data_IF_707169133134
#
_entry.id   IF_707169133134
#
_cell.length_a   1.000
_cell.length_b   1.000
_cell.length_c   1.000
_cell.angle_alpha   90.00
_cell.angle_beta   90.00
_cell.angle_gamma   90.00
#
_symmetry.space_group_name_H-M   'P 1'
#
loop_
_entity.id
_entity.type
_entity.pdbx_description
1 polymer ?
#
# COMPACT_ATOMS: atom_id res chain seq x y z
N UNK A 1 45.22 12.30 25.32
CA UNK A 1 45.71 11.04 24.53
C UNK A 1 44.34 10.88 23.90
N UNK A 2 44.72 11.46 22.49
CA UNK A 2 43.07 11.32 21.39
C UNK A 2 43.49 9.54 21.31
N UNK A 3 42.85 8.64 21.51
CA UNK A 3 42.42 7.35 21.08
C UNK A 3 42.12 6.93 19.62
N UNK A 4 43.01 6.87 18.87
CA UNK A 4 42.92 6.71 17.65
C UNK A 4 41.73 5.20 17.67
N UNK A 5 41.06 5.54 16.51
CA UNK A 5 39.97 4.97 16.05
C UNK A 5 40.25 3.72 15.47
N UNK A 6 40.03 2.53 16.43
CA UNK A 6 40.59 0.91 16.55
C UNK A 6 39.61 0.69 15.90
N UNK A 7 40.33 -0.12 14.18
CA UNK A 7 39.26 -0.57 12.98
C UNK A 7 38.67 -1.31 13.72
N UNK A 8 37.73 -1.89 13.31
CA UNK A 8 36.86 -3.08 14.23
C UNK A 8 37.67 -4.16 13.15
N UNK A 9 37.61 -5.13 14.25
CA UNK A 9 37.89 -6.46 13.28
C UNK A 9 37.20 -7.00 12.30
N UNK A 10 36.94 -7.61 11.71
CA UNK A 10 36.18 -8.70 10.89
C UNK A 10 35.35 -9.27 11.33
N UNK A 11 36.02 -9.60 12.98
CA UNK A 11 34.86 -10.90 13.77
C UNK A 11 33.88 -9.62 14.45
N UNK A 12 34.13 -8.55 15.23
CA UNK A 12 33.32 -7.30 15.27
C UNK A 12 32.03 -7.05 14.43
N UNK A 13 32.31 -6.57 13.43
CA UNK A 13 31.73 -6.43 11.93
C UNK A 13 31.07 -7.30 11.32
N UNK A 14 31.02 -8.87 11.93
CA UNK A 14 30.18 -9.79 11.35
C UNK A 14 29.39 -10.05 12.92
N UNK A 15 29.89 -9.89 13.91
CA UNK A 15 28.99 -10.12 15.13
C UNK A 15 27.78 -8.97 14.82
N UNK A 16 27.85 -7.62 14.99
CA UNK A 16 27.11 -6.84 14.96
C UNK A 16 26.17 -6.81 13.51
N UNK A 17 26.54 -7.83 12.46
CA UNK A 17 25.27 -7.89 11.35
C UNK A 17 24.63 -8.88 12.05
N UNK A 18 25.18 -9.95 12.43
CA UNK A 18 23.99 -11.29 13.04
C UNK A 18 23.21 -10.81 14.38
N UNK A 19 23.75 -9.72 14.91
CA UNK A 19 22.50 -9.04 16.01
C UNK A 19 21.85 -8.26 15.26
N UNK A 20 22.30 -7.55 14.18
CA UNK A 20 21.57 -6.46 13.61
C UNK A 20 19.91 -7.73 12.70
N UNK A 21 20.42 -8.79 12.61
CA UNK A 21 19.91 -9.60 11.38
C UNK A 21 18.77 -10.34 12.63
N UNK A 22 19.30 -11.05 13.76
CA UNK A 22 18.88 -11.58 14.76
C UNK A 22 17.76 -10.89 15.35
N UNK A 23 17.57 -9.08 15.92
CA UNK A 23 16.62 -8.05 16.11
C UNK A 23 15.46 -8.29 14.78
N UNK A 24 15.93 -8.03 13.61
CA UNK A 24 15.00 -7.94 12.54
C UNK A 24 13.82 -9.45 12.73
N UNK A 25 14.80 -10.59 12.54
CA UNK A 25 13.62 -11.53 12.36
C UNK A 25 13.16 -11.48 14.28
N UNK A 26 13.26 -11.38 15.32
CA UNK A 26 12.61 -11.24 16.54
C UNK A 26 11.79 -10.37 16.30
N UNK A 27 11.70 -8.86 15.60
CA UNK A 27 10.40 -8.36 15.72
C UNK A 27 9.55 -8.63 14.41
N UNK A 28 10.01 -9.37 13.44
CA UNK A 28 9.11 -10.01 12.36
C UNK A 28 8.34 -11.71 13.11
N UNK A 29 8.68 -12.20 13.96
CA UNK A 29 7.95 -12.90 14.97
C UNK A 29 7.36 -12.57 15.82
N UNK A 30 7.49 -11.20 16.40
CA UNK A 30 6.47 -10.13 17.21
C UNK A 30 5.30 -9.76 16.80
N UNK A 31 5.50 -9.73 15.66
CA UNK A 31 4.38 -9.17 14.69
C UNK A 31 2.69 -9.43 14.61
N UNK A 32 1.89 -8.82 15.23
CA UNK A 32 1.13 -10.02 15.15
C UNK A 32 -0.01 -10.17 14.06
N UNK A 33 -0.66 -11.06 13.89
CA UNK A 33 -0.94 -11.94 12.35
C UNK A 33 -2.62 -11.97 12.92
N UNK A 34 -3.39 -12.13 11.37
CA UNK A 34 -4.89 -12.33 12.02
C UNK A 34 -4.90 -13.70 10.86
N UNK A 35 -6.23 -14.52 11.36
CA UNK A 35 -6.22 -15.58 10.58
C UNK A 35 -6.56 -15.16 8.99
N UNK A 36 -6.37 -16.21 8.00
CA UNK A 36 -6.18 -15.82 6.82
C UNK A 36 -7.31 -16.01 6.43
N UNK A 37 -9.24 -16.42 6.99
CA UNK A 37 -9.94 -16.74 6.86
C UNK A 37 -10.93 -15.08 6.91
N UNK A 38 -10.18 -14.45 8.31
CA UNK A 38 -10.78 -13.20 8.56
C UNK A 38 -10.59 -12.00 7.48
N UNK A 39 -9.47 -12.01 7.42
CA UNK A 39 -8.60 -11.53 6.34
C UNK A 39 -9.38 -11.35 4.75
N UNK A 40 -9.29 -12.51 4.19
CA UNK A 40 -10.22 -13.15 3.20
C UNK A 40 -11.84 -11.87 3.45
N UNK A 41 -12.45 -12.73 4.40
CA UNK A 41 -13.65 -11.87 5.06
C UNK A 41 -13.74 -10.13 4.72
N UNK A 42 -12.72 -9.74 5.23
CA UNK A 42 -12.84 -8.25 5.58
C UNK A 42 -12.50 -7.77 4.08
N UNK A 43 -11.65 -8.56 3.15
CA UNK A 43 -11.63 -8.70 1.92
C UNK A 43 -12.56 -8.12 0.90
N UNK A 44 -13.21 -9.47 1.15
CA UNK A 44 -14.35 -9.63 0.46
C UNK A 44 -15.86 -8.19 0.87
N UNK A 45 -16.12 -8.61 1.97
CA UNK A 45 -16.57 -7.34 3.12
C UNK A 45 -16.41 -5.96 2.17
N UNK A 46 -14.96 -5.25 1.69
CA UNK A 46 -14.55 -4.10 1.34
C UNK A 46 -14.49 -3.62 -0.18
N UNK A 47 -14.84 -5.11 -0.97
CA UNK A 47 -15.23 -5.31 -2.60
C UNK A 47 -16.21 -5.38 -2.33
N UNK A 48 -17.76 -5.67 -1.85
CA UNK A 48 -19.18 -5.81 -1.26
C UNK A 48 -19.41 -4.44 -1.50
N UNK A 49 -18.94 -3.64 -0.50
CA UNK A 49 -19.56 -2.35 0.12
C UNK A 49 -19.09 -1.04 -0.84
N UNK A 50 -18.06 -0.81 -0.85
CA UNK A 50 -17.33 0.04 -2.04
C UNK A 50 -17.54 -0.16 -3.35
N UNK A 51 -17.90 0.95 -4.33
CA UNK A 51 -18.46 0.43 -5.42
C UNK A 51 -17.30 1.07 -6.37
N UNK A 52 -17.00 0.06 -7.53
CA UNK A 52 -16.19 -0.26 -8.18
C UNK A 52 -16.64 0.47 -9.84
N UNK A 53 -17.02 1.65 -10.37
CA UNK A 53 -17.58 2.30 -11.70
C UNK A 53 -16.37 1.37 -12.82
N UNK A 54 -15.64 0.58 -12.68
CA UNK A 54 -14.42 -0.32 -13.84
C UNK A 54 -15.43 -1.68 -13.97
N UNK A 55 -16.50 -2.24 -12.82
CA UNK A 55 -16.67 -3.50 -12.87
C UNK A 55 -18.69 -2.84 -13.19
N UNK A 56 -19.16 -2.86 -13.94
CA UNK A 56 -20.38 -2.74 -14.75
C UNK A 56 -21.29 -3.81 -14.25
N UNK A 57 -20.49 -4.93 -14.34
CA UNK A 57 -21.43 -6.10 -14.52
C UNK A 57 -22.11 -6.94 -12.94
N UNK A 58 -21.33 -6.20 -11.85
CA UNK A 58 -21.35 -6.09 -10.30
C UNK A 58 -22.45 -4.68 -10.24
N UNK A 59 -21.95 -3.82 -10.26
CA UNK A 59 -22.37 -2.62 -9.80
C UNK A 59 -23.61 -1.56 -10.40
N UNK A 60 -23.35 -2.17 -12.05
CA UNK A 60 -24.52 -1.72 -12.55
C UNK A 60 -23.52 -0.82 -13.42
N UNK A 61 -24.20 0.17 -14.46
CA UNK A 61 -23.91 1.18 -15.54
C UNK A 61 -23.88 2.70 -14.88
N UNK A 62 -22.36 3.50 -15.12
CA UNK A 62 -22.09 4.43 -14.79
C UNK A 62 -23.36 5.29 -15.60
N UNK A 63 -23.87 6.42 -14.40
CA UNK A 63 -24.80 7.26 -14.85
C UNK A 63 -23.80 8.59 -16.14
N UNK A 64 -24.38 9.06 -16.54
CA UNK A 64 -23.66 10.39 -17.45
C UNK A 64 -23.17 11.38 -16.45
N UNK A 65 -23.88 11.72 -15.64
CA UNK A 65 -23.90 12.47 -14.62
C UNK A 65 -22.86 12.49 -13.62
N UNK A 66 -21.84 11.43 -13.61
CA UNK A 66 -21.21 10.92 -12.31
C UNK A 66 -20.41 10.61 -13.36
N UNK A 67 -20.04 10.47 -14.20
CA UNK A 67 -18.77 10.15 -15.32
C UNK A 67 -18.20 11.87 -15.45
N UNK A 68 -16.88 12.48 -14.83
CA UNK A 68 -16.06 13.71 -15.24
C UNK A 68 -15.94 13.46 -16.82
N UNK A 69 -15.30 12.58 -17.45
CA UNK A 69 -14.76 12.42 -18.70
C UNK A 69 -15.99 11.98 -19.67
N UNK A 70 -17.06 11.96 -19.38
CA UNK A 70 -18.47 11.47 -20.19
C UNK A 70 -18.59 12.95 -21.23
N UNK A 71 -18.43 12.79 -22.61
CA UNK A 71 -18.57 13.72 -23.94
C UNK A 71 -19.78 14.46 -23.70
N UNK A 72 -19.83 15.68 -23.22
CA UNK A 72 -20.25 17.26 -23.04
C UNK A 72 -21.16 17.28 -23.97
N UNK A 73 -22.84 17.25 -23.65
CA UNK A 73 -23.53 17.33 -25.12
C UNK A 73 -23.28 18.38 -25.70
N UNK A 74 -23.01 18.30 -26.94
CA UNK A 74 -22.68 19.02 -28.22
C UNK A 74 -23.29 20.09 -27.66
N UNK A 75 -22.50 21.66 -28.08
CA UNK A 75 -24.04 22.86 -27.29
C UNK A 75 -23.29 22.94 -26.01
N UNK A 76 -22.35 22.62 -25.40
CA UNK A 76 -22.04 23.01 -23.24
C UNK A 76 -21.03 23.90 -24.21
N UNK A 77 -20.82 25.38 -23.87
CA UNK A 77 -19.90 26.01 -23.74
C UNK A 77 -19.42 26.41 -22.72
N UNK A 78 -18.37 25.40 -22.15
CA UNK A 78 -17.59 25.69 -20.83
C UNK A 78 -15.78 25.60 -20.47
N UNK A 79 -15.42 27.09 -21.18
CA UNK A 79 -14.43 26.99 -20.42
C UNK A 79 -13.18 27.08 -21.25
N UNK A 80 -12.17 28.45 -22.32
CA UNK A 80 -11.21 27.88 -23.24
C UNK A 80 -10.09 27.87 -21.89
N UNK A 81 -8.84 27.27 -22.33
CA UNK A 81 -7.63 27.53 -21.12
C UNK A 81 -6.66 28.54 -21.73
N UNK A 82 -6.36 29.88 -21.02
CA UNK A 82 -5.73 30.70 -21.54
C UNK A 82 -4.51 30.80 -20.89
#
# INVERSE_FOLDING_TARGET
MLSRPQKQSMSELKLRRLTEHNQRLREDLERPRIRVSDASANLICYCKTTRDYLVPSVWGPLSRGEDPYAPQAAGASCCTVQ
#
